data_IF_423990271889
#
_entry.id   IF_423990271889
#
_cell.length_a   1.000
_cell.length_b   1.000
_cell.length_c   1.000
_cell.angle_alpha   90.00
_cell.angle_beta   90.00
_cell.angle_gamma   90.00
#
_symmetry.space_group_name_H-M   'P 1'
#
loop_
_entity.id
_entity.type
_entity.pdbx_description
1 polymer ?
#
# COMPACT_ATOMS: atom_id res chain seq x y z
N UNK A 1 21.46 -3.49 1.33
CA UNK A 1 20.47 -2.87 0.37
C UNK A 1 19.01 -2.63 0.91
N UNK A 2 18.54 -1.65 2.19
CA UNK A 2 17.18 -1.37 2.62
C UNK A 2 16.07 -1.35 1.71
N UNK A 3 14.94 -2.35 1.52
CA UNK A 3 14.03 -1.88 0.70
C UNK A 3 13.21 -1.60 1.35
N UNK A 4 12.50 -0.55 1.23
CA UNK A 4 12.18 0.49 2.02
C UNK A 4 10.47 0.57 1.06
N UNK A 5 9.84 0.49 1.95
CA UNK A 5 8.20 0.72 0.96
C UNK A 5 7.95 1.94 0.24
N UNK A 6 8.72 2.98 0.85
CA UNK A 6 8.30 4.36 0.21
C UNK A 6 9.28 4.58 -1.01
N UNK A 7 10.66 3.82 -1.29
CA UNK A 7 11.01 3.85 -2.28
C UNK A 7 10.85 3.20 -3.40
N UNK A 8 10.40 2.23 -3.23
CA UNK A 8 9.63 0.86 -3.98
C UNK A 8 8.27 1.38 -4.14
N UNK A 9 7.25 1.98 -3.68
CA UNK A 9 6.15 2.62 -4.33
C UNK A 9 6.34 4.17 -5.05
N UNK A 10 7.58 5.00 -4.85
CA UNK A 10 8.01 6.10 -5.70
C UNK A 10 8.59 5.18 -7.42
N UNK A 11 9.50 4.14 -6.99
CA UNK A 11 9.86 3.51 -8.57
C UNK A 11 8.85 2.74 -9.21
N UNK A 12 7.74 2.43 -8.50
CA UNK A 12 6.80 1.90 -9.29
C UNK A 12 5.91 3.00 -10.64
N UNK A 13 5.54 4.16 -9.38
CA UNK A 13 4.95 5.77 -9.76
C UNK A 13 5.34 6.21 -11.06
N UNK A 14 6.94 6.22 -10.82
CA UNK A 14 8.01 6.25 -12.50
C UNK A 14 8.33 5.27 -12.67
N UNK A 15 8.32 4.44 -12.81
CA UNK A 15 8.51 3.11 -14.21
C UNK A 15 7.63 2.01 -14.73
N UNK A 16 6.70 2.32 -13.33
CA UNK A 16 5.00 1.03 -13.36
C UNK A 16 6.03 -0.48 -13.79
N UNK A 17 7.01 -0.59 -13.33
CA UNK A 17 7.61 -1.92 -13.13
C UNK A 17 8.06 -2.31 -11.75
N UNK A 18 7.77 -3.17 -11.49
CA UNK A 18 8.13 -3.83 -10.16
C UNK A 18 8.75 -4.83 -10.24
N UNK A 19 10.18 -5.40 -9.93
CA UNK A 19 10.79 -6.86 -9.79
C UNK A 19 9.54 -7.91 -8.83
N UNK A 20 10.12 -9.48 -8.82
CA UNK A 20 9.14 -10.07 -8.15
C UNK A 20 9.53 -9.77 -6.91
N UNK A 21 11.00 -9.88 -6.39
CA UNK A 21 11.77 -9.42 -4.96
C UNK A 21 10.76 -8.02 -4.22
N UNK A 22 10.70 -7.09 -4.71
CA UNK A 22 9.65 -5.68 -4.23
C UNK A 22 8.62 -6.20 -4.23
N UNK A 23 7.87 -6.77 -5.39
CA UNK A 23 6.46 -7.10 -5.33
C UNK A 23 6.41 -8.21 -3.63
N UNK A 24 7.18 -9.16 -3.55
CA UNK A 24 6.94 -10.30 -2.66
C UNK A 24 7.28 -9.24 -1.67
N UNK A 25 7.92 -8.00 -1.17
CA UNK A 25 8.57 -7.63 -0.09
C UNK A 25 7.16 -6.45 0.17
N UNK A 26 6.43 -5.76 -1.01
CA UNK A 26 5.32 -5.38 -0.77
C UNK A 26 4.31 -5.65 -0.12
N UNK A 27 3.98 -7.16 -0.49
CA UNK A 27 2.88 -8.10 0.05
C UNK A 27 2.95 -8.66 1.45
N UNK A 28 4.56 -9.10 1.70
CA UNK A 28 5.21 -9.15 2.98
C UNK A 28 4.53 -7.85 4.43
N UNK A 29 5.14 -6.69 3.78
CA UNK A 29 4.59 -5.70 4.57
C UNK A 29 3.17 -5.33 4.63
N UNK A 30 2.44 -5.18 3.64
CA UNK A 30 0.88 -5.61 3.86
C UNK A 30 0.49 -6.48 4.42
N UNK A 31 1.04 -7.46 4.95
CA UNK A 31 -0.01 -8.70 5.48
C UNK A 31 0.55 -8.06 6.85
N UNK A 32 1.63 -7.96 6.90
CA UNK A 32 1.81 -7.56 8.53
C UNK A 32 1.47 -6.49 8.81
N UNK A 33 0.85 -5.32 8.06
CA UNK A 33 0.16 -4.41 8.44
C UNK A 33 -1.76 -4.84 8.92
N UNK A 34 -2.02 -6.16 7.84
CA UNK A 34 -2.94 -5.94 7.60
C UNK A 34 -3.35 -7.15 9.21
N UNK A 35 -2.16 -7.66 9.77
CA UNK A 35 -2.13 -9.04 10.55
C UNK A 35 -2.22 -7.97 12.11
N UNK A 36 -1.61 -7.02 12.19
CA UNK A 36 -1.60 -5.68 13.23
C UNK A 36 -2.02 -4.68 13.32
N UNK A 37 -3.64 -4.70 12.07
CA UNK A 37 -4.01 -2.84 12.09
C UNK A 37 -4.66 -2.69 13.35
N UNK A 38 -4.44 -3.76 13.97
CA UNK A 38 -5.80 -3.47 15.22
C UNK A 38 -4.65 -2.78 16.12
N UNK A 39 -3.12 -3.01 16.55
CA UNK A 39 -2.09 -2.52 17.28
C UNK A 39 -1.69 -1.13 16.78
N UNK A 40 -1.80 -1.18 15.29
CA UNK A 40 -1.51 0.50 14.39
C UNK A 40 -2.08 1.15 14.95
N UNK A 41 -2.23 2.47 15.43
CA UNK A 41 -2.49 3.62 15.87
C UNK A 41 -2.63 4.87 14.86
N UNK A 42 -1.69 4.68 14.03
CA UNK A 42 -1.74 5.75 12.80
C UNK A 42 -1.09 5.77 11.56
N UNK A 43 -1.62 5.50 10.45
CA UNK A 43 -0.99 5.08 8.71
C UNK A 43 -0.18 6.02 8.45
N UNK A 44 1.07 5.99 8.36
CA UNK A 44 1.83 7.16 7.64
C UNK A 44 1.31 7.71 6.05
N UNK A 45 0.44 8.49 6.34
CA UNK A 45 -0.12 9.46 4.72
C UNK A 45 1.28 9.44 3.61
N UNK A 46 0.58 8.93 2.48
CA UNK A 46 1.36 9.65 1.37
C UNK A 46 1.12 10.43 0.88
N UNK A 47 2.48 10.83 0.32
CA UNK A 47 2.09 12.63 0.03
C UNK A 47 1.06 12.58 -1.49
N UNK A 48 0.55 13.89 -1.30
CA UNK A 48 -0.74 13.62 -2.26
C UNK A 48 -0.08 13.30 -3.52
N UNK A 49 0.72 13.90 -4.38
CA UNK A 49 1.33 13.18 -5.20
C UNK A 49 1.41 12.15 -6.09
N UNK A 50 1.56 11.06 -4.97
CA UNK A 50 1.75 9.45 -5.09
C UNK A 50 0.16 9.09 -5.28
N UNK A 51 -0.55 9.69 -4.12
CA UNK A 51 -1.92 9.08 -3.69
C UNK A 51 -2.90 9.00 -4.81
N UNK A 52 -2.52 10.53 -6.15
CA UNK A 52 -3.22 10.86 -7.11
C UNK A 52 -2.36 10.00 -7.88
N UNK A 53 -1.43 9.78 -8.25
CA UNK A 53 -1.33 9.01 -9.37
C UNK A 53 -1.88 7.29 -9.05
N UNK A 54 -1.95 6.82 -8.08
CA UNK A 54 -2.10 5.80 -8.17
C UNK A 54 -4.11 6.12 -7.61
N UNK A 55 -4.72 7.18 -8.26
CA UNK A 55 -6.49 7.33 -8.11
C UNK A 55 -6.61 7.09 -6.74
N UNK A 56 -5.96 7.24 -5.61
CA UNK A 56 -6.66 7.41 -4.36
C UNK A 56 -6.80 8.49 -4.01
N UNK A 57 -7.91 8.52 -2.87
CA UNK A 57 -7.86 10.21 -2.23
C UNK A 57 -6.78 10.32 -1.42
N UNK A 58 -7.15 12.21 -1.62
CA UNK A 58 -5.79 12.63 -0.91
C UNK A 58 -5.49 12.52 0.47
N UNK A 59 -4.30 12.50 0.92
CA UNK A 59 -3.78 11.76 2.13
C UNK A 59 -3.75 10.33 2.80
N UNK A 60 -3.91 9.30 1.64
CA UNK A 60 -4.00 7.78 1.29
C UNK A 60 -2.90 7.64 2.13
N UNK A 61 -3.03 6.70 2.38
CA UNK A 61 -1.76 5.65 3.65
C UNK A 61 -0.94 5.08 2.56
N UNK A 62 0.41 4.89 2.92
CA UNK A 62 1.41 4.20 1.90
C UNK A 62 1.17 2.63 2.11
N UNK A 63 0.79 2.25 2.58
CA UNK A 63 -0.12 0.90 3.03
C UNK A 63 -1.15 0.28 2.12
N UNK A 64 -2.34 1.65 2.01
CA UNK A 64 -2.72 1.32 0.66
C UNK A 64 -2.57 1.62 -0.54
N UNK A 65 -1.46 2.39 -0.37
CA UNK A 65 -0.71 2.72 -2.24
C UNK A 65 -0.21 1.18 -2.65
N UNK A 66 0.62 1.09 -1.16
CA UNK A 66 0.75 -0.44 -1.58
C UNK A 66 0.14 -1.70 -2.06
N UNK A 67 -1.38 -1.37 -1.60
CA UNK A 67 -2.38 -2.36 -1.36
C UNK A 67 -3.12 -2.04 -3.06
N UNK A 68 -3.26 -1.04 -3.47
CA UNK A 68 -3.06 -0.84 -4.75
C UNK A 68 -2.10 -1.30 -6.03
N UNK A 69 -0.90 -0.95 -5.48
CA UNK A 69 0.15 -1.59 -6.28
C UNK A 69 -0.02 -3.29 -6.92
N UNK A 70 -0.28 -3.60 -5.68
CA UNK A 70 -0.09 -5.08 -5.57
C UNK A 70 -1.44 -5.86 -6.36
N UNK A 71 -2.27 -5.19 -6.47
CA UNK A 71 -3.74 -5.36 -7.23
C UNK A 71 -3.36 -5.52 -8.86
N UNK A 72 -2.70 -3.85 -9.42
CA UNK A 72 -2.86 -3.55 -10.46
C UNK A 72 -1.34 -4.88 -11.04
N UNK A 73 -0.23 -5.20 -9.99
CA UNK A 73 0.75 -5.91 -10.42
C UNK A 73 -0.02 -7.81 -10.78
N UNK A 74 -0.32 -7.79 -9.54
CA UNK A 74 -0.69 -9.38 -9.16
C UNK A 74 -2.14 -9.20 -8.74
N UNK A 75 -3.29 -9.06 -9.73
CA UNK A 75 -4.66 -9.15 -9.40
C UNK A 75 -5.04 -10.06 -8.84
N UNK A 76 -5.75 -10.42 -8.24
CA UNK A 76 -5.92 -11.92 -6.87
C UNK A 76 -7.57 -11.90 -7.01
N UNK A 77 -8.91 -12.71 -7.00
CA UNK A 77 -9.85 -12.53 -6.20
C UNK A 77 -10.52 -11.66 -5.42
N UNK A 78 -9.69 -11.52 -5.02
CA UNK A 78 -10.24 -10.51 -3.62
C UNK A 78 -9.31 -8.84 -3.75
N UNK A 79 -9.76 -7.78 -4.02
CA UNK A 79 -9.05 -6.89 -3.85
C UNK A 79 -8.28 -6.53 -2.60
N UNK A 80 -7.33 -6.90 -2.47
CA UNK A 80 -6.29 -6.43 -0.99
C UNK A 80 -6.92 -4.50 -0.09
N UNK A 81 -6.88 -3.53 -1.55
CA UNK A 81 -7.04 -2.24 -1.35
C UNK A 81 -8.52 -2.33 -0.74
N UNK A 82 -9.54 -2.74 -1.11
CA UNK A 82 -11.00 -3.38 -0.65
C UNK A 82 -10.26 -3.32 0.84
N UNK A 83 -9.90 -4.68 1.07
CA UNK A 83 -10.06 -5.28 2.64
C UNK A 83 -9.15 -4.07 3.57
N UNK A 84 -8.35 -3.57 2.94
CA UNK A 84 -7.41 -2.19 3.72
C UNK A 84 -8.51 -1.46 3.85
N UNK A 85 -8.88 -1.31 2.89
CA UNK A 85 -9.82 0.43 2.96
C UNK A 85 -10.74 0.28 4.36
N UNK A 86 -11.33 -1.29 4.17
CA UNK A 86 -12.61 -1.56 4.98
C UNK A 86 -11.81 -1.54 6.56
N UNK A 87 -10.70 -2.19 7.16
CA UNK A 87 -9.86 -2.19 8.03
C UNK A 87 -9.87 -0.94 8.74
N UNK A 88 -9.25 0.11 7.74
CA UNK A 88 -9.20 1.55 7.71
C UNK A 88 -10.49 2.09 8.50
N UNK A 89 -11.28 2.14 7.93
CA UNK A 89 -12.36 2.30 8.38
C UNK A 89 -12.86 2.29 9.82
N UNK A 90 -13.17 1.04 9.76
CA UNK A 90 -13.24 0.02 11.46
C UNK A 90 -12.50 0.58 12.09
N UNK A 91 -11.24 0.60 12.11
CA UNK A 91 -10.24 1.52 13.45
C UNK A 91 -10.11 2.86 13.40
N UNK A 92 -11.01 3.73 12.20
CA UNK A 92 -11.02 4.75 12.62
C UNK A 92 -9.61 5.34 12.27
N UNK A 93 -8.70 4.82 11.41
CA UNK A 93 -7.42 5.10 11.30
C UNK A 93 -7.19 6.26 10.54
N UNK A 94 -7.12 7.60 10.46
CA UNK A 94 -6.62 8.43 9.74
C UNK A 94 -5.41 9.17 9.90
#
# INVERSE_FOLDING_TARGET
MSLELTEIVKDFIATKLLSKVELDFLESELWETLEHIDEVTSLTSAPIKISKELKLKDGSSWQLCCAVILDATRPQKSSRSEKLKKLIEKFSLH
#
